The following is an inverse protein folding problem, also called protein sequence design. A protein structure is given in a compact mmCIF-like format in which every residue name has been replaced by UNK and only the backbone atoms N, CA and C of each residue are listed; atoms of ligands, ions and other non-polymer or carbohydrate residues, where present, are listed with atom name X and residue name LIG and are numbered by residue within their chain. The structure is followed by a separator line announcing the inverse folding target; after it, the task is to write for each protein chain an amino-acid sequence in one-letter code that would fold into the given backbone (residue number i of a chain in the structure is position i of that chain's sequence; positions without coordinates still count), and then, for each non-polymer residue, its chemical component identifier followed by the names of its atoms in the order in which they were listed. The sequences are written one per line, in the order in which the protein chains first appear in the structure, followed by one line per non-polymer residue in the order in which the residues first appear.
data_IF_478411710780
#
_entry.id   IF_478411710780
#
_cell.length_a   1.000
_cell.length_b   1.000
_cell.length_c   1.000
_cell.angle_alpha   90.00
_cell.angle_beta   90.00
_cell.angle_gamma   90.00
#
_symmetry.space_group_name_H-M   'P 1'
#
loop_
_entity.id
_entity.type
_entity.pdbx_description
1 polymer ?
#
# COMPACT_ATOMS: atom_id res chain seq x y z
N UNK A 1 17.78 22.30 56.45
CA UNK A 1 18.48 22.44 55.59
C UNK A 1 18.66 21.23 55.07
N UNK A 2 18.01 20.92 54.17
CA UNK A 2 18.03 21.07 52.81
C UNK A 2 19.07 19.71 52.10
N UNK A 3 18.42 18.98 51.78
CA UNK A 3 18.01 18.57 50.35
C UNK A 3 18.87 18.27 49.58
N UNK A 4 19.14 16.59 49.08
CA UNK A 4 19.79 16.13 48.34
C UNK A 4 19.24 16.54 47.08
N UNK A 5 20.24 17.23 45.43
CA UNK A 5 19.92 17.21 44.27
C UNK A 5 21.09 16.80 43.99
N UNK A 6 20.67 16.89 42.80
CA UNK A 6 21.55 16.81 41.09
C UNK A 6 22.70 16.38 41.07
N UNK A 7 22.54 14.85 41.17
CA UNK A 7 23.69 14.53 39.58
C UNK A 7 22.98 14.21 38.77
N UNK A 8 23.19 15.52 37.74
CA UNK A 8 22.42 15.07 36.00
C UNK A 8 22.45 16.00 35.29
N UNK A 9 23.90 16.88 34.76
CA UNK A 9 23.99 17.96 33.87
C UNK A 9 25.36 18.19 33.48
N UNK A 10 26.35 17.37 33.18
CA UNK A 10 27.43 17.50 32.39
C UNK A 10 28.16 15.99 31.77
N UNK A 11 27.34 15.14 31.72
CA UNK A 11 27.65 14.15 30.82
C UNK A 11 27.01 13.96 29.28
N UNK A 12 26.36 15.18 28.70
CA UNK A 12 25.34 14.98 27.52
C UNK A 12 25.75 15.74 26.60
N UNK A 13 27.06 16.46 26.62
CA UNK A 13 26.73 17.81 25.28
C UNK A 13 28.25 17.51 24.28
N UNK A 14 29.00 16.66 24.51
CA UNK A 14 30.19 15.59 23.53
C UNK A 14 29.87 14.99 22.73
N UNK A 15 28.46 14.62 22.24
CA UNK A 15 28.70 13.64 20.93
C UNK A 15 27.79 14.30 19.88
N UNK A 16 27.42 15.11 19.80
CA UNK A 16 26.73 15.59 18.77
C UNK A 16 27.80 16.75 17.26
N UNK A 17 28.34 16.27 17.16
CA UNK A 17 29.06 16.65 15.69
C UNK A 17 29.26 15.64 14.99
N UNK A 18 29.15 14.27 14.62
CA UNK A 18 29.27 13.15 14.09
C UNK A 18 28.43 12.33 13.26
N UNK A 19 28.16 12.11 11.85
CA UNK A 19 27.64 11.52 11.10
C UNK A 19 25.92 11.22 11.25
N UNK A 20 25.48 12.17 10.54
CA UNK A 20 24.49 11.80 9.39
C UNK A 20 24.41 12.60 8.04
N UNK A 21 25.71 13.07 7.15
CA UNK A 21 25.06 12.98 5.75
C UNK A 21 24.54 11.41 5.37
N UNK A 22 23.37 11.47 5.64
CA UNK A 22 22.74 10.46 5.04
C UNK A 22 22.51 10.78 4.11
N UNK A 23 23.17 10.37 2.79
CA UNK A 23 22.85 10.35 1.23
C UNK A 23 21.48 9.91 1.24
N UNK A 24 20.29 10.38 1.19
CA UNK A 24 18.97 10.35 0.78
C UNK A 24 19.43 9.63 -0.59
N UNK A 25 19.80 8.36 -0.59
CA UNK A 25 19.68 7.89 -2.32
C UNK A 25 18.37 7.85 -2.55
N UNK A 26 18.04 9.10 -3.51
CA UNK A 26 16.82 9.26 -4.22
C UNK A 26 16.44 7.85 -4.90
N UNK A 27 15.99 6.53 -3.96
CA UNK A 27 15.23 5.40 -4.65
C UNK A 27 14.41 5.67 -6.15
N UNK A 28 15.24 6.08 -6.80
CA UNK A 28 14.90 6.33 -8.04
C UNK A 28 14.27 5.14 -8.66
N UNK A 29 13.17 5.06 -8.83
CA UNK A 29 11.96 4.30 -8.89
C UNK A 29 12.86 3.05 -9.70
N UNK A 30 13.33 1.79 -9.08
CA UNK A 30 13.93 1.13 -9.96
C UNK A 30 13.15 0.08 -10.72
N UNK A 31 12.93 0.16 -12.22
CA UNK A 31 12.07 -0.18 -13.58
C UNK A 31 11.47 -1.55 -13.37
N UNK A 32 10.15 -1.70 -12.38
CA UNK A 32 9.95 -3.16 -12.34
C UNK A 32 10.18 -4.00 -13.53
N UNK A 33 11.31 -5.04 -12.81
CA UNK A 33 12.32 -5.69 -14.23
C UNK A 33 11.48 -7.06 -14.25
N UNK A 34 11.12 -7.53 -14.88
CA UNK A 34 10.41 -8.79 -15.04
C UNK A 34 11.50 -10.06 -15.22
N UNK A 35 10.91 -11.21 -14.59
CA UNK A 35 11.82 -12.16 -14.57
C UNK A 35 12.18 -12.61 -16.21
N UNK A 36 13.21 -12.92 -16.62
CA UNK A 36 13.73 -13.22 -18.47
C UNK A 36 12.72 -14.05 -18.56
N UNK A 37 11.91 -14.67 -17.91
CA UNK A 37 10.29 -15.58 -18.47
C UNK A 37 9.29 -14.49 -19.35
N UNK A 38 9.60 -13.25 -18.91
CA UNK A 38 8.82 -12.76 -19.45
C UNK A 38 9.24 -11.68 -20.65
N UNK A 39 10.20 -12.03 -21.32
CA UNK A 39 10.84 -12.32 -22.78
C UNK A 39 9.87 -12.24 -23.88
N UNK A 40 9.03 -13.44 -23.73
CA UNK A 40 7.63 -14.09 -24.40
C UNK A 40 6.39 -13.42 -24.30
N UNK A 41 6.64 -12.54 -23.61
CA UNK A 41 5.56 -11.31 -23.28
C UNK A 41 5.31 -10.08 -24.39
N UNK A 42 4.23 -10.14 -25.06
CA UNK A 42 3.67 -9.22 -26.17
C UNK A 42 3.93 -7.61 -25.49
N UNK A 43 4.37 -6.80 -26.58
CA UNK A 43 4.22 -5.43 -25.84
C UNK A 43 2.99 -4.42 -24.76
N UNK A 44 1.76 -5.21 -25.50
CA UNK A 44 0.74 -4.71 -24.93
C UNK A 44 0.90 -5.48 -23.72
N UNK A 45 1.03 -6.69 -23.63
CA UNK A 45 1.38 -7.17 -22.22
C UNK A 45 1.70 -6.78 -21.05
N UNK A 46 3.40 -6.39 -21.62
CA UNK A 46 3.95 -5.80 -20.66
C UNK A 46 3.56 -4.22 -20.13
N UNK A 47 2.85 -3.73 -21.06
CA UNK A 47 2.40 -2.05 -20.97
C UNK A 47 1.08 -1.92 -19.74
N UNK A 48 0.33 -3.41 -20.11
CA UNK A 48 -0.65 -3.64 -19.50
C UNK A 48 -0.29 -3.86 -17.88
N UNK A 49 0.54 -5.13 -17.83
CA UNK A 49 1.45 -5.36 -16.40
C UNK A 49 2.02 -3.92 -15.78
N UNK A 50 2.92 -3.04 -16.77
CA UNK A 50 3.01 -2.08 -16.08
C UNK A 50 2.13 -0.72 -15.31
N UNK A 51 0.93 -0.93 -16.19
CA UNK A 51 -0.09 0.14 -16.15
C UNK A 51 -0.77 -0.54 -14.53
N UNK A 52 -1.19 -1.78 -14.38
CA UNK A 52 -0.98 -2.56 -13.34
C UNK A 52 -0.60 -1.90 -12.31
N UNK A 53 0.42 -2.49 -11.82
CA UNK A 53 1.89 -1.99 -10.88
C UNK A 53 1.51 -0.29 -10.58
N UNK A 54 1.56 0.28 -11.44
CA UNK A 54 1.79 2.09 -11.51
C UNK A 54 0.16 2.06 -10.57
N UNK A 55 -0.97 1.77 -11.05
CA UNK A 55 -1.92 2.16 -9.91
C UNK A 55 -1.89 1.12 -8.73
N UNK A 56 -1.29 0.03 -8.79
CA UNK A 56 -1.12 -0.42 -7.52
C UNK A 56 -0.77 -0.14 -6.43
N UNK A 57 0.75 0.77 -7.29
CA UNK A 57 1.65 1.91 -6.38
C UNK A 57 1.23 2.85 -6.06
N UNK A 58 0.64 3.80 -6.61
CA UNK A 58 -0.34 4.69 -6.70
C UNK A 58 -1.90 4.57 -5.50
N UNK A 59 -2.41 3.58 -5.42
CA UNK A 59 -3.22 3.42 -4.19
C UNK A 59 -2.44 2.57 -2.74
N UNK A 60 -1.20 2.18 -2.50
CA UNK A 60 -0.61 2.11 -1.21
C UNK A 60 0.02 3.36 -1.19
N UNK A 61 0.81 4.38 -2.18
CA UNK A 61 1.38 5.63 -1.94
C UNK A 61 -0.10 6.17 -1.18
N UNK A 62 -1.12 6.32 -1.93
CA UNK A 62 -2.64 6.69 -0.97
C UNK A 62 -2.67 6.39 0.50
N UNK A 63 -2.39 5.41 0.42
CA UNK A 63 -3.21 4.46 1.99
C UNK A 63 -1.75 4.46 2.82
N UNK A 64 -0.79 4.88 2.23
CA UNK A 64 0.66 5.05 3.32
C UNK A 64 0.04 6.48 4.03
N UNK A 65 -0.11 7.49 3.33
CA UNK A 65 -0.60 8.60 3.33
C UNK A 65 -2.10 9.24 4.33
N UNK A 66 -2.53 8.55 4.83
CA UNK A 66 -4.02 8.22 5.10
C UNK A 66 -3.58 8.04 6.54
N UNK A 67 -4.28 7.98 7.39
CA UNK A 67 -4.87 7.98 9.13
C UNK A 67 -5.53 6.87 8.72
N UNK A 68 -5.95 6.34 9.91
CA UNK A 68 -6.84 5.33 10.14
C UNK A 68 -8.01 5.83 9.66
N UNK A 69 -8.63 7.04 10.46
CA UNK A 69 -9.64 7.83 10.78
C UNK A 69 -9.62 8.49 9.09
N UNK A 70 -9.01 8.83 8.45
CA UNK A 70 -9.41 8.98 7.18
C UNK A 70 -10.05 7.84 5.80
N UNK A 71 -9.34 6.76 6.56
CA UNK A 71 -9.92 5.32 5.60
C UNK A 71 -11.24 4.71 6.45
N UNK A 72 -11.48 5.45 7.70
CA UNK A 72 -12.94 5.34 8.62
C UNK A 72 -13.45 6.06 7.30
N UNK A 73 -13.26 6.97 7.38
CA UNK A 73 -14.48 8.46 6.89
C UNK A 73 -14.47 7.77 5.41
N UNK A 74 -13.68 7.74 4.24
CA UNK A 74 -13.87 7.35 2.87
C UNK A 74 -14.81 6.09 3.26
N UNK A 75 -14.85 4.98 4.05
CA UNK A 75 -16.01 3.86 4.48
C UNK A 75 -17.31 4.58 4.59
N UNK A 76 -17.32 5.45 5.54
CA UNK A 76 -18.09 6.08 6.02
C UNK A 76 -18.98 6.53 5.14
N UNK A 77 -17.99 8.03 4.39
CA UNK A 77 -19.06 8.59 3.12
C UNK A 77 -19.65 7.90 2.04
N UNK A 78 -18.98 6.35 1.84
CA UNK A 78 -19.20 5.35 0.83
C UNK A 78 -20.54 4.89 1.74
N UNK A 79 -20.98 4.72 3.17
CA UNK A 79 -21.94 3.73 2.93
C UNK A 79 -21.59 2.04 3.85
N UNK A 80 -20.28 2.25 4.08
CA UNK A 80 -19.60 1.17 3.46
C UNK A 80 -18.82 1.04 5.06
N UNK A 81 -19.03 1.43 6.08
CA UNK A 81 -18.04 1.49 7.10
C UNK A 81 -18.43 0.04 8.09
N UNK A 82 -19.63 -0.49 8.21
CA UNK A 82 -19.76 -2.07 8.37
C UNK A 82 -18.99 -3.28 7.36
N UNK A 83 -18.09 -2.60 6.83
CA UNK A 83 -17.43 -3.52 5.72
C UNK A 83 -16.04 -2.97 6.15
N UNK A 84 -15.53 -2.12 6.48
CA UNK A 84 -14.10 -1.77 6.92
C UNK A 84 -13.78 -2.91 7.73
N UNK A 85 -12.35 -3.26 7.75
CA UNK A 85 -11.63 -4.68 8.17
C UNK A 85 -9.98 -3.86 7.72
N UNK A 86 -9.45 -3.52 8.77
CA UNK A 86 -7.80 -2.71 8.60
C UNK A 86 -7.02 -4.28 8.55
N UNK A 87 -7.51 -5.06 8.61
CA UNK A 87 -6.75 -6.51 8.16
C UNK A 87 -6.37 -6.39 6.79
N UNK A 88 -7.72 -6.86 5.95
CA UNK A 88 -7.94 -6.57 4.59
C UNK A 88 -7.47 -4.94 3.82
N UNK A 89 -7.85 -4.46 4.26
CA UNK A 89 -7.52 -3.18 3.65
C UNK A 89 -6.85 -2.66 2.42
N UNK A 90 -5.53 -2.87 3.04
CA UNK A 90 -4.67 -3.33 2.02
C UNK A 90 -4.65 -3.94 0.58
N UNK A 91 -5.55 -5.37 1.22
CA UNK A 91 -5.99 -6.59 0.06
C UNK A 91 -6.79 -5.28 -0.63
N UNK A 92 -7.54 -5.18 -0.32
CA UNK A 92 -8.97 -4.62 -1.09
C UNK A 92 -8.50 -3.45 -2.46
N UNK A 93 -7.19 -2.60 -1.29
CA UNK A 93 -6.54 -1.84 -2.46
C UNK A 93 -5.91 -1.97 -3.43
N UNK A 94 -5.59 -2.96 -3.34
CA UNK A 94 -5.05 -4.14 -4.41
C UNK A 94 -5.23 -4.17 -5.05
N UNK A 95 -6.41 -4.93 -4.87
CA UNK A 95 -7.48 -5.59 -5.66
C UNK A 95 -8.36 -4.50 -6.34
N UNK A 96 -8.90 -3.16 -5.93
CA UNK A 96 -9.38 -2.46 -7.14
C UNK A 96 -8.64 -1.21 -7.92
N UNK A 97 -6.94 -1.42 -7.79
CA UNK A 97 -6.32 -1.32 -8.42
C UNK A 97 -6.46 -2.32 -9.68
N UNK A 98 -6.34 -3.62 -9.76
CA UNK A 98 -6.32 -4.63 -10.10
C UNK A 98 -8.04 -5.03 -11.49
N UNK A 99 -8.97 -4.21 -10.80
CA UNK A 99 -10.17 -4.38 -10.91
C UNK A 99 -10.50 -3.05 -12.32
N UNK A 100 -9.41 -1.74 -11.92
CA UNK A 100 -9.72 -0.68 -12.54
C UNK A 100 -8.12 -0.83 -13.49
N UNK A 101 -7.14 -1.76 -13.64
CA UNK A 101 -6.08 -2.21 -14.29
C UNK A 101 -6.17 -3.54 -14.28
N UNK A 102 -6.87 -4.42 -15.23
CA UNK A 102 -6.52 -5.77 -15.10
C UNK A 102 -5.10 -6.41 -15.61
N UNK A 103 -4.45 -7.14 -14.72
CA UNK A 103 -2.93 -7.62 -14.87
C UNK A 103 -3.54 -8.57 -16.28
N UNK A 104 -2.46 -8.92 -17.22
CA UNK A 104 -3.19 -9.57 -18.44
C UNK A 104 -3.16 -10.81 -17.91
N UNK A 105 -3.50 -12.25 -18.78
CA UNK A 105 -3.35 -13.59 -18.15
C UNK A 105 -2.29 -14.28 -17.56
N UNK A 106 -0.83 -14.20 -18.64
CA UNK A 106 0.53 -14.14 -18.42
C UNK A 106 0.78 -13.37 -17.09
N UNK A 107 0.53 -12.58 -16.47
CA UNK A 107 1.03 -12.46 -15.15
C UNK A 107 0.18 -12.78 -13.79
N UNK A 108 -0.87 -13.02 -14.10
CA UNK A 108 -1.68 -13.63 -12.98
C UNK A 108 -0.88 -14.57 -12.13
N UNK A 109 -0.71 -15.61 -12.75
CA UNK A 109 0.36 -16.54 -11.72
C UNK A 109 1.14 -16.18 -11.15
N UNK A 110 1.94 -14.78 -11.26
CA UNK A 110 2.81 -14.24 -10.60
C UNK A 110 2.24 -13.24 -9.33
N UNK A 111 0.78 -12.87 -10.12
CA UNK A 111 0.36 -11.80 -8.90
C UNK A 111 0.36 -12.86 -7.61
N UNK A 112 0.24 -12.36 -6.06
CA UNK A 112 0.01 -13.18 -4.99
C UNK A 112 -0.91 -13.04 -4.34
N UNK A 113 -1.94 -13.81 -4.95
CA UNK A 113 -3.14 -13.62 -4.28
C UNK A 113 -4.65 -13.23 -4.31
N UNK A 114 -4.15 -12.61 -6.13
CA UNK A 114 -4.97 -11.02 -6.62
C UNK A 114 -6.39 -12.13 -7.04
N UNK A 115 -7.08 -13.02 -7.13
CA UNK A 115 -8.06 -13.58 -7.48
C UNK A 115 -8.79 -14.14 -5.99
N UNK A 116 -8.52 -14.43 -4.68
CA UNK A 116 -8.92 -14.10 -3.26
C UNK A 116 -9.00 -12.56 -3.26
N UNK A 117 -7.96 -11.58 -3.31
CA UNK A 117 -8.46 -10.21 -2.82
C UNK A 117 -9.78 -9.65 -3.75
N UNK A 118 -9.63 -10.19 -5.17
CA UNK A 118 -11.30 -10.00 -6.17
C UNK A 118 -12.39 -10.26 -5.22
N UNK A 119 -12.31 -11.25 -4.99
CA UNK A 119 -13.19 -11.66 -4.20
C UNK A 119 -13.74 -10.97 -3.06
N UNK A 120 -12.75 -10.69 -2.39
CA UNK A 120 -13.05 -9.63 -1.20
C UNK A 120 -14.21 -8.46 -1.85
N UNK A 121 -13.59 -7.82 -2.61
CA UNK A 121 -14.43 -6.75 -3.14
C UNK A 121 -15.98 -6.70 -3.89
N UNK A 122 -16.12 -8.44 -4.53
CA UNK A 122 -16.92 -8.81 -4.69
C UNK A 122 -18.07 -9.04 -3.82
N UNK A 123 -17.41 -9.83 -2.55
CA UNK A 123 -18.62 -9.85 -1.36
C UNK A 123 -19.27 -8.66 -0.68
N UNK A 124 -18.20 -7.33 -1.04
CA UNK A 124 -18.57 -6.42 -0.36
C UNK A 124 -19.46 -6.05 -1.43
N UNK A 125 -19.65 -6.03 -2.89
CA UNK A 125 -20.15 -5.32 -3.71
C UNK A 125 -21.77 -5.91 -3.91
N UNK A 126 -21.44 -7.46 -3.76
CA UNK A 126 -23.31 -7.86 -3.57
C UNK A 126 -23.58 -7.52 -2.38
N UNK A 127 -23.16 -7.67 -1.08
CA UNK A 127 -23.60 -7.77 -0.08
C UNK A 127 -24.76 -6.33 0.02
N UNK A 128 -24.33 -5.16 -0.90
CA UNK A 128 -24.96 -3.73 -1.22
C UNK A 128 -26.01 -4.10 -1.82
N UNK A 129 -25.98 -5.11 -3.09
CA UNK A 129 -27.70 -5.13 -3.82
C UNK A 129 -28.46 -5.85 -2.71
N UNK A 130 -28.23 -7.05 -1.44
CA UNK A 130 -29.20 -7.70 -1.04
C UNK A 130 -30.20 -7.37 -0.15
N UNK A 131 -29.53 -5.86 0.00
CA UNK A 131 -30.58 -5.07 1.27
C UNK A 131 -31.48 -3.76 0.59
N UNK A 132 -31.59 -4.13 -0.69
CA UNK A 132 -32.57 -3.56 -1.77
C UNK A 132 -33.45 -3.65 -1.93
N UNK A 133 -33.88 -5.11 -1.57
CA UNK A 133 -35.47 -6.04 -1.71
C UNK A 133 -35.89 -6.32 -0.69
#
# INVERSE_FOLDING_TARGET
MENKGSENERSLANNAAAAAAGDVEEETTKPFRFAPEVEKWTAAEKEATLAFFRAANAEAAKYMEMTEEDVVEEYRRAGKLHRYDPDKEWQKRYARAARAHPPPPCAIPRLPHIQQYLKYLEEDDQKQFSLIN
#
